data_IF_581712517261
#
_entry.id   IF_581712517261
#
_cell.length_a   1.000
_cell.length_b   1.000
_cell.length_c   1.000
_cell.angle_alpha   90.00
_cell.angle_beta   90.00
_cell.angle_gamma   90.00
#
_symmetry.space_group_name_H-M   'P 1'
#
loop_
_entity.id
_entity.type
_entity.pdbx_description
1 polymer ?
#
# COMPACT_ATOMS: atom_id res chain seq x y z
N UNK A 1 -42.04 -45.80 -43.15
CA UNK A 1 -42.09 -44.15 -43.48
C UNK A 1 -42.37 -43.56 -41.80
N UNK A 2 -41.94 -42.58 -41.39
CA UNK A 2 -40.48 -41.42 -41.87
C UNK A 2 -39.84 -41.37 -41.08
N UNK A 3 -38.64 -40.71 -41.62
CA UNK A 3 -37.46 -40.12 -40.79
C UNK A 3 -37.38 -38.96 -40.62
N UNK A 4 -37.64 -38.49 -39.26
CA UNK A 4 -37.15 -36.75 -38.52
C UNK A 4 -36.42 -36.67 -37.73
N UNK A 5 -35.02 -36.69 -37.73
CA UNK A 5 -33.86 -35.89 -37.11
C UNK A 5 -34.29 -34.46 -37.15
N UNK A 6 -34.59 -33.89 -36.21
CA UNK A 6 -33.69 -32.37 -35.65
C UNK A 6 -33.40 -31.80 -34.20
N UNK A 7 -31.97 -31.65 -34.37
CA UNK A 7 -30.99 -31.28 -33.47
C UNK A 7 -31.35 -30.00 -33.16
N UNK A 8 -31.47 -29.03 -32.00
CA UNK A 8 -30.64 -27.65 -31.61
C UNK A 8 -31.54 -27.54 -30.07
N UNK A 9 -31.16 -26.43 -29.00
CA UNK A 9 -29.55 -26.48 -29.02
C UNK A 9 -29.58 -25.44 -28.24
N UNK A 10 -28.93 -25.40 -26.44
CA UNK A 10 -28.74 -24.65 -25.65
C UNK A 10 -29.74 -23.87 -24.98
N UNK A 11 -30.05 -23.79 -23.54
CA UNK A 11 -30.13 -22.59 -22.93
C UNK A 11 -29.06 -23.06 -21.40
N UNK A 12 -27.88 -22.70 -21.41
CA UNK A 12 -26.86 -22.62 -20.47
C UNK A 12 -27.56 -21.19 -19.44
N UNK A 13 -27.74 -21.38 -18.16
CA UNK A 13 -27.99 -19.85 -17.81
C UNK A 13 -27.73 -20.50 -16.19
N UNK A 14 -26.53 -20.21 -16.15
CA UNK A 14 -25.88 -20.09 -14.52
C UNK A 14 -26.33 -18.57 -14.15
N UNK A 15 -26.75 -18.51 -13.15
CA UNK A 15 -26.69 -17.62 -12.10
C UNK A 15 -26.87 -18.15 -10.79
N UNK A 16 -25.62 -18.76 -9.80
CA UNK A 16 -25.13 -17.49 -10.01
C UNK A 16 -25.29 -16.74 -8.67
N UNK A 17 -23.86 -17.58 -7.22
CA UNK A 17 -24.30 -17.44 -6.26
C UNK A 17 -24.10 -15.70 -5.64
N UNK A 18 -24.68 -15.15 -4.79
CA UNK A 18 -24.44 -14.02 -4.52
C UNK A 18 -25.01 -14.29 -2.84
N UNK A 19 -23.73 -15.14 -2.05
CA UNK A 19 -23.54 -14.92 -0.62
C UNK A 19 -22.10 -14.16 -1.04
N UNK A 20 -22.20 -12.76 -0.68
CA UNK A 20 -20.98 -12.23 0.10
C UNK A 20 -21.58 -10.63 0.02
N UNK A 21 -22.06 -10.21 0.81
CA UNK A 21 -21.73 -8.74 1.32
C UNK A 21 -20.70 -8.09 1.52
N UNK A 22 -19.50 -8.27 0.41
CA UNK A 22 -18.53 -6.96 0.28
C UNK A 22 -18.92 -6.20 0.53
N UNK A 23 -17.91 -6.32 2.13
CA UNK A 23 -17.50 -4.60 2.22
C UNK A 23 -16.85 -4.35 1.26
N UNK A 24 -17.03 -3.23 0.65
CA UNK A 24 -16.37 -2.76 -0.13
C UNK A 24 -15.03 -2.18 0.17
N UNK A 25 -14.53 -3.09 0.72
CA UNK A 25 -12.69 -2.80 1.00
C UNK A 25 -12.42 -2.23 -0.48
N UNK A 26 -12.15 -1.26 -0.94
CA UNK A 26 -12.03 -0.20 -1.70
C UNK A 26 -10.70 -1.12 -2.48
N UNK A 27 -10.65 -1.40 -3.57
CA UNK A 27 -9.93 -2.06 -3.96
C UNK A 27 -8.32 -1.41 -4.76
N UNK A 28 -7.48 -0.28 -3.28
CA UNK A 28 -6.91 0.33 -3.74
C UNK A 28 -5.25 -0.04 -3.74
N UNK A 29 -5.45 -1.85 -4.06
CA UNK A 29 -4.33 -2.29 -4.46
C UNK A 29 -4.10 -2.37 -5.96
N UNK A 30 -5.25 -2.19 -6.66
CA UNK A 30 -5.23 -2.33 -8.08
C UNK A 30 -5.91 -0.83 -8.65
N UNK A 31 -5.31 -0.24 -8.04
CA UNK A 31 -5.53 1.60 -8.54
C UNK A 31 -4.35 1.92 -9.91
N UNK A 32 -4.97 1.94 -10.66
CA UNK A 32 -4.01 2.55 -12.35
C UNK A 32 -3.48 3.61 -11.74
N UNK A 33 -2.25 4.16 -11.84
CA UNK A 33 -1.94 5.78 -11.42
C UNK A 33 -2.03 6.48 -12.28
N UNK A 34 -2.72 7.55 -12.84
CA UNK A 34 -2.84 8.21 -14.13
C UNK A 34 -1.59 9.60 -13.52
N UNK A 35 -0.88 10.04 -14.29
CA UNK A 35 -0.19 11.08 -14.46
C UNK A 35 -0.95 12.12 -14.47
N UNK A 36 -0.65 12.99 -13.27
CA UNK A 36 -1.33 14.33 -13.25
C UNK A 36 -2.29 14.46 -12.83
N UNK A 37 -2.64 12.97 -11.64
CA UNK A 37 -4.26 12.90 -10.98
C UNK A 37 -3.39 13.05 -9.65
N UNK A 38 -4.31 13.13 -8.38
CA UNK A 38 -4.18 13.25 -7.21
C UNK A 38 -4.83 12.18 -6.54
N UNK A 39 -4.38 11.49 -5.72
CA UNK A 39 -4.79 9.85 -4.68
C UNK A 39 -4.66 10.16 -3.36
N UNK A 40 -5.00 9.32 -2.78
CA UNK A 40 -5.09 9.36 -1.15
C UNK A 40 -4.95 7.75 -1.02
N UNK A 41 -3.34 7.21 -0.29
CA UNK A 41 -3.20 5.79 0.13
C UNK A 41 -2.81 5.64 1.21
N UNK A 42 -3.10 4.30 2.32
CA UNK A 42 -2.02 4.27 3.31
C UNK A 42 -0.21 3.90 2.87
N UNK A 43 -0.17 4.77 3.53
CA UNK A 43 1.79 3.97 3.38
C UNK A 43 2.06 3.54 4.50
N UNK A 44 3.51 2.71 4.64
CA UNK A 44 4.01 2.51 5.83
C UNK A 44 5.43 3.10 5.82
N UNK A 45 6.46 3.25 7.16
CA UNK A 45 6.98 3.33 7.90
C UNK A 45 8.33 2.32 7.36
N UNK A 46 8.71 2.65 6.05
CA UNK A 46 10.12 1.54 5.73
C UNK A 46 10.96 1.45 6.79
N UNK A 47 11.64 2.56 6.93
CA UNK A 47 12.87 3.04 8.16
C UNK A 47 13.12 4.10 7.99
N UNK A 48 14.46 4.35 7.81
CA UNK A 48 16.01 5.66 7.89
C UNK A 48 16.38 5.16 6.55
N UNK A 49 16.02 6.98 5.69
CA UNK A 49 17.36 6.80 4.52
C UNK A 49 18.43 7.78 4.73
N UNK A 50 19.51 7.57 4.52
CA UNK A 50 20.38 8.79 4.81
C UNK A 50 21.62 8.54 3.66
N UNK A 51 21.82 9.78 3.36
CA UNK A 51 23.65 9.78 2.90
C UNK A 51 24.43 10.78 3.51
N UNK A 52 25.80 10.33 2.97
CA UNK A 52 26.97 11.39 3.46
C UNK A 52 27.39 12.78 2.43
N UNK A 53 27.58 13.43 2.85
CA UNK A 53 27.85 14.41 1.36
C UNK A 53 28.85 15.56 2.27
N UNK A 54 29.37 16.46 1.70
CA UNK A 54 30.61 17.14 1.73
C UNK A 54 29.85 18.18 2.36
N UNK A 55 28.20 18.60 2.36
CA UNK A 55 27.64 19.61 3.20
C UNK A 55 27.44 19.20 4.59
N UNK A 56 27.73 17.28 5.07
CA UNK A 56 27.15 17.53 6.51
C UNK A 56 26.43 16.00 5.70
N UNK A 57 25.73 15.68 4.86
CA UNK A 57 24.77 14.51 4.96
C UNK A 57 23.68 14.99 5.51
N UNK A 58 22.62 13.87 5.03
CA UNK A 58 21.03 14.54 4.96
C UNK A 58 20.61 13.19 5.36
N UNK A 59 19.64 13.41 6.37
CA UNK A 59 18.41 11.98 6.81
C UNK A 59 17.85 12.12 6.42
N UNK A 60 17.01 11.12 6.12
CA UNK A 60 15.66 11.05 6.16
C UNK A 60 14.63 9.51 6.16
N UNK A 61 13.53 9.52 5.22
CA UNK A 61 13.02 8.46 5.45
C UNK A 61 12.02 8.22 4.66
N UNK A 62 12.66 6.41 4.53
CA UNK A 62 11.37 5.80 3.17
C UNK A 62 10.10 4.99 3.64
N UNK A 63 9.28 5.65 2.41
CA UNK A 63 7.96 5.08 2.84
C UNK A 63 7.03 4.51 1.49
N UNK A 64 6.71 3.18 1.92
CA UNK A 64 6.45 2.50 1.02
C UNK A 64 4.66 2.51 1.03
N UNK A 65 3.75 2.77 -0.09
CA UNK A 65 2.30 2.20 0.15
C UNK A 65 1.79 0.97 0.20
N UNK A 66 1.07 0.92 1.08
CA UNK A 66 0.96 -0.66 1.51
C UNK A 66 0.09 -1.36 0.58
N UNK A 67 -0.19 -1.65 -0.85
CA UNK A 67 0.58 -2.44 -2.00
C UNK A 67 1.21 -2.66 -2.31
N UNK A 68 2.46 -2.31 -2.13
CA UNK A 68 3.96 -2.17 -2.70
C UNK A 68 4.02 -2.18 -3.85
N UNK A 69 3.21 -0.83 -4.60
CA UNK A 69 3.52 -0.68 -5.78
C UNK A 69 4.51 0.90 -5.79
N UNK A 70 4.52 1.45 -4.81
CA UNK A 70 4.29 3.17 -4.57
C UNK A 70 5.81 3.36 -3.44
N UNK A 71 6.54 4.12 -3.72
CA UNK A 71 7.57 4.43 -2.50
C UNK A 71 8.33 5.84 -2.78
N UNK A 72 8.60 6.38 -2.07
CA UNK A 72 8.69 7.80 -1.71
C UNK A 72 9.71 7.88 -0.76
N UNK A 73 11.28 8.37 -1.22
CA UNK A 73 12.03 8.72 0.43
C UNK A 73 11.57 10.36 0.24
N UNK A 74 11.50 11.19 1.80
CA UNK A 74 11.98 11.99 2.18
C UNK A 74 12.96 12.51 2.87
N UNK A 75 13.96 13.82 2.85
CA UNK A 75 15.16 13.59 3.47
C UNK A 75 14.69 14.77 4.48
N UNK A 76 15.61 15.19 5.66
CA UNK A 76 15.28 16.46 6.25
C UNK A 76 15.42 18.08 5.69
N UNK A 77 15.71 18.15 4.40
CA UNK A 77 15.84 19.74 3.58
C UNK A 77 14.45 19.68 2.45
N UNK A 78 13.89 18.27 2.49
CA UNK A 78 12.24 18.69 1.46
C UNK A 78 11.33 19.22 2.66
N UNK A 79 10.33 20.09 2.40
CA UNK A 79 9.50 20.82 2.44
C UNK A 79 8.85 20.52 3.46
N UNK A 80 8.08 19.04 3.35
CA UNK A 80 6.93 18.11 3.41
C UNK A 80 7.67 17.17 4.07
N UNK A 81 8.67 17.33 4.82
CA UNK A 81 9.68 16.21 5.75
C UNK A 81 8.86 16.16 6.92
N UNK A 82 9.18 17.56 7.59
CA UNK A 82 9.37 17.90 8.92
C UNK A 82 7.15 17.41 9.32
N UNK A 83 6.37 17.73 8.25
CA UNK A 83 5.06 17.27 8.09
C UNK A 83 4.65 15.94 8.03
N UNK A 84 5.20 15.32 7.34
CA UNK A 84 4.90 13.75 6.73
C UNK A 84 5.90 12.67 7.91
N UNK A 85 6.84 12.73 8.33
CA UNK A 85 7.90 11.99 8.79
C UNK A 85 6.91 11.87 10.35
N UNK A 86 7.08 10.32 10.79
CA UNK A 86 6.71 10.38 12.08
C UNK A 86 7.92 10.50 12.70
N UNK A 87 7.19 10.92 14.03
CA UNK A 87 8.02 11.25 15.49
C UNK A 87 9.21 10.30 15.65
N UNK A 88 10.10 10.98 16.17
CA UNK A 88 11.64 9.77 17.10
C UNK A 88 10.61 8.82 17.89
N UNK A 89 10.11 9.09 18.79
CA UNK A 89 9.42 8.52 19.53
C UNK A 89 8.41 7.51 19.20
N UNK A 90 7.44 7.74 18.19
CA UNK A 90 6.75 6.42 17.12
C UNK A 90 7.40 5.75 16.44
N UNK A 91 8.96 6.13 15.77
CA UNK A 91 9.80 5.24 15.46
C UNK A 91 10.67 4.09 16.26
N UNK A 92 11.31 5.07 17.11
CA UNK A 92 11.34 4.68 18.43
C UNK A 92 10.81 3.07 19.20
N UNK A 93 9.31 3.41 19.50
CA UNK A 93 8.36 2.39 20.02
C UNK A 93 8.36 1.52 18.88
N UNK A 94 8.62 2.22 17.61
CA UNK A 94 8.07 0.42 16.64
C UNK A 94 9.17 -0.10 16.88
N UNK A 95 10.94 0.21 17.08
CA UNK A 95 11.50 -0.25 16.64
C UNK A 95 11.70 -1.49 17.70
N UNK A 96 11.17 -1.25 19.13
CA UNK A 96 10.85 -1.52 20.15
C UNK A 96 10.01 -3.28 19.95
N UNK A 97 8.79 -2.95 19.81
CA UNK A 97 7.88 -3.59 19.72
C UNK A 97 8.34 -4.55 18.37
N UNK A 98 9.02 -4.02 17.54
CA UNK A 98 9.16 -5.35 16.34
C UNK A 98 10.82 -6.19 16.86
N UNK A 99 11.61 -5.53 17.64
CA UNK A 99 12.88 -6.42 18.65
C UNK A 99 11.91 -7.56 19.49
N UNK A 100 11.00 -6.88 19.89
CA UNK A 100 10.35 -7.77 21.13
C UNK A 100 9.25 -8.75 20.67
N UNK A 101 8.99 -8.80 19.49
CA UNK A 101 8.15 -9.85 18.52
C UNK A 101 8.92 -11.04 18.28
N UNK A 102 8.13 -11.86 18.30
CA UNK A 102 8.66 -13.43 18.28
C UNK A 102 7.79 -14.06 17.15
N UNK A 103 7.35 -13.47 17.03
CA UNK A 103 6.45 -13.82 15.50
C UNK A 103 6.80 -13.55 14.17
N UNK A 104 7.35 -14.54 13.33
CA UNK A 104 7.74 -13.80 11.88
C UNK A 104 6.90 -13.71 10.97
N UNK A 105 5.56 -13.79 11.14
CA UNK A 105 4.46 -13.75 10.21
C UNK A 105 3.74 -12.75 10.82
N UNK A 106 3.30 -12.28 11.53
CA UNK A 106 2.83 -10.72 12.18
C UNK A 106 4.17 -9.99 12.71
N UNK A 107 3.85 -8.78 12.37
CA UNK A 107 4.88 -7.37 12.46
C UNK A 107 4.41 -6.14 12.86
N UNK A 108 4.69 -5.35 13.77
CA UNK A 108 4.11 -4.11 14.16
C UNK A 108 4.88 -2.96 12.24
N UNK A 109 3.52 -2.31 12.39
CA UNK A 109 3.85 -1.21 11.43
C UNK A 109 3.58 -0.02 11.75
N UNK A 110 4.01 1.23 10.99
CA UNK A 110 4.00 2.78 11.70
C UNK A 110 2.91 3.17 10.50
N UNK A 111 1.76 3.45 9.89
CA UNK A 111 0.72 3.82 9.02
C UNK A 111 0.40 4.71 9.01
N UNK A 112 0.25 5.70 7.87
CA UNK A 112 -1.04 6.93 7.45
C UNK A 112 -1.18 6.91 6.19
N UNK A 113 -2.27 7.74 6.23
CA UNK A 113 -3.09 7.88 5.24
C UNK A 113 -2.27 9.29 4.08
N UNK A 114 -1.48 9.13 3.38
CA UNK A 114 -1.20 10.45 2.75
C UNK A 114 -1.95 10.17 1.30
N UNK A 115 -1.87 11.98 1.18
CA UNK A 115 -2.31 12.32 -0.41
C UNK A 115 -1.24 13.00 -1.01
N UNK A 116 -1.19 12.67 -2.25
CA UNK A 116 -0.06 12.79 -2.82
C UNK A 116 -0.75 13.20 -4.75
N UNK A 117 -0.22 13.92 -5.35
CA UNK A 117 -0.40 14.12 -7.02
C UNK A 117 1.00 12.69 -7.40
N UNK A 118 0.74 12.24 -8.46
CA UNK A 118 1.05 11.35 -8.79
C UNK A 118 1.78 11.86 -10.37
N UNK A 119 2.86 11.80 -10.46
CA UNK A 119 3.66 12.12 -11.77
C UNK A 119 5.01 11.35 -12.65
N UNK A 120 4.57 10.21 -13.27
CA UNK A 120 5.29 9.60 -13.73
C UNK A 120 6.10 8.80 -13.23
N UNK A 121 5.61 8.02 -12.22
CA UNK A 121 6.22 7.54 -11.01
C UNK A 121 6.91 8.04 -10.13
N UNK A 122 6.70 9.06 -9.74
CA UNK A 122 7.01 10.21 -8.08
C UNK A 122 5.83 10.45 -8.10
N UNK A 123 6.07 10.92 -6.69
CA UNK A 123 4.75 11.76 -5.71
C UNK A 123 5.71 13.01 -5.24
N UNK A 124 4.06 13.88 -5.85
CA UNK A 124 4.47 15.24 -5.04
C UNK A 124 3.43 15.87 -4.36
N UNK A 125 3.61 17.35 -3.84
CA UNK A 125 3.09 17.70 -2.84
C UNK A 125 2.19 16.66 -1.83
N UNK A 126 2.79 16.01 -0.96
CA UNK A 126 2.68 15.31 -0.25
C UNK A 126 1.70 15.70 1.09
N UNK A 127 0.72 14.96 1.43
CA UNK A 127 0.00 15.60 2.85
C UNK A 127 -0.27 14.74 3.44
N UNK A 128 -0.51 14.76 4.99
CA UNK A 128 -0.67 13.75 6.00
C UNK A 128 -2.39 13.74 6.29
N UNK A 129 -2.45 12.79 6.17
CA UNK A 129 -4.35 13.30 6.30
C UNK A 129 -4.15 12.58 7.55
N UNK A 130 -3.82 11.65 8.12
CA UNK A 130 -4.08 10.58 9.01
C UNK A 130 -2.88 10.73 10.11
N UNK A 131 -2.81 11.00 11.39
CA UNK A 131 -1.73 10.74 12.00
C UNK A 131 -1.30 9.42 12.00
N UNK A 132 0.01 9.18 12.49
CA UNK A 132 0.66 8.08 12.01
C UNK A 132 0.52 7.33 13.02
N UNK A 133 0.17 5.89 13.13
CA UNK A 133 -0.02 5.09 14.15
C UNK A 133 0.12 3.42 13.41
N UNK A 134 0.99 2.77 15.16
CA UNK A 134 1.49 1.70 14.83
C UNK A 134 0.14 0.51 15.03
N UNK A 135 0.33 -0.65 13.74
CA UNK A 135 -0.78 -1.57 13.22
C UNK A 135 0.04 -2.51 13.41
N UNK A 136 -0.54 -3.78 13.47
CA UNK A 136 -0.02 -5.01 13.22
C UNK A 136 -0.83 -5.98 11.98
N UNK A 137 0.20 -6.30 11.32
CA UNK A 137 -0.08 -6.52 9.84
C UNK A 137 1.00 -7.68 9.56
N UNK A 138 1.10 -8.19 8.41
CA UNK A 138 1.48 -9.13 6.83
C UNK A 138 1.42 -8.42 5.69
N UNK A 139 2.64 -9.09 5.76
CA UNK A 139 3.27 -9.02 3.92
C UNK A 139 2.07 -10.53 3.50
N UNK A 140 1.63 -10.19 1.80
CA UNK A 140 1.14 -10.91 1.49
C UNK A 140 1.06 -10.67 -0.41
N UNK A 141 1.60 -11.76 -0.80
CA UNK A 141 1.50 -11.61 -2.71
C UNK A 141 0.92 -11.61 -3.07
N UNK A 142 0.54 -10.54 -4.32
CA UNK A 142 -0.34 -10.67 -5.09
C UNK A 142 0.15 -10.41 -6.67
N UNK A 143 -0.64 -10.44 -7.51
CA UNK A 143 -0.55 -10.58 -8.83
C UNK A 143 -1.21 -9.00 -9.50
N UNK A 144 -0.23 -7.92 -9.77
CA UNK A 144 -0.59 -6.71 -10.73
C UNK A 144 -0.13 -6.62 -12.06
N UNK A 145 -0.57 -6.44 -12.95
CA UNK A 145 -0.38 -6.42 -14.55
C UNK A 145 0.63 -7.60 -14.95
N UNK A 146 0.74 -8.94 -14.15
CA UNK A 146 1.69 -9.77 -14.49
C UNK A 146 3.00 -9.62 -13.69
N UNK A 147 2.99 -8.64 -12.96
CA UNK A 147 4.52 -8.47 -12.03
C UNK A 147 3.66 -9.24 -10.59
N UNK A 148 4.75 -9.82 -9.82
CA UNK A 148 4.26 -10.04 -7.84
C UNK A 148 4.62 -9.12 -7.31
N UNK A 149 3.56 -8.60 -6.34
CA UNK A 149 4.11 -7.32 -5.81
C UNK A 149 3.80 -7.98 -4.20
N UNK A 150 4.39 -7.12 -3.28
CA UNK A 150 3.63 -7.47 -1.67
C UNK A 150 2.76 -6.46 -1.08
N UNK A 151 1.35 -7.02 -0.43
CA UNK A 151 0.86 -5.73 0.04
C UNK A 151 0.80 -6.50 1.54
N UNK A 152 0.98 -4.86 2.14
CA UNK A 152 0.52 -4.90 3.95
C UNK A 152 -0.95 -5.29 4.09
N UNK A 153 -1.31 -6.02 4.38
CA UNK A 153 -2.69 -6.62 5.29
C UNK A 153 -2.80 -6.22 6.87
N UNK A 154 -2.93 -4.96 7.19
CA UNK A 154 -3.75 -4.91 8.61
C UNK A 154 -4.52 -5.43 8.76
N UNK A 155 -4.12 -5.97 9.71
CA UNK A 155 -5.57 -6.94 10.95
C UNK A 155 -5.71 -5.89 11.97
N UNK A 156 -4.77 -5.01 12.82
CA UNK A 156 -5.28 -4.54 13.70
C UNK A 156 -4.84 -3.32 14.11
#
# INVERSE_FOLDING_TARGET
MKKVLFMIFTVILFCGCDKDSEKETNNSYLTEYVTGREYSQTFYYGGNCGYISSDGGHNGSYFESICGRLRVSLYDYDSDFATIDPTRELKSELEELNKNSKNKELKYYLTANIHFLYSNGQLQNLSLITDWKIVIGKMEEYVYNKQIYNRLIVIE
#
